data_IF_732932019082
#
_entry.id   IF_732932019082
#
_cell.length_a   1.000
_cell.length_b   1.000
_cell.length_c   1.000
_cell.angle_alpha   90.00
_cell.angle_beta   90.00
_cell.angle_gamma   90.00
#
_symmetry.space_group_name_H-M   'P 1'
#
loop_
_entity.id
_entity.type
_entity.pdbx_description
1 polymer ?
#
# COMPACT_ATOMS: atom_id res chain seq x y z
N UNK A 1 -7.50 -1.17 -3.13
CA UNK A 1 -6.75 -1.12 -4.43
C UNK A 1 -5.45 -1.87 -5.39
N UNK A 2 -5.20 -3.20 -5.47
CA UNK A 2 -4.17 -3.86 -5.98
C UNK A 2 -4.10 -3.60 -7.78
N UNK A 3 -3.02 -3.71 -7.99
CA UNK A 3 -2.80 -3.90 -9.44
C UNK A 3 -1.70 -4.45 -10.12
N UNK A 4 -1.52 -5.47 -10.83
CA UNK A 4 -0.71 -6.13 -11.06
C UNK A 4 -0.37 -5.72 -12.41
N UNK A 5 0.68 -5.25 -13.10
CA UNK A 5 1.52 -5.06 -14.59
C UNK A 5 2.46 -6.19 -14.79
N UNK A 6 2.74 -6.86 -15.36
CA UNK A 6 3.81 -7.69 -16.59
C UNK A 6 4.68 -6.74 -17.10
N UNK A 7 5.57 -5.79 -17.01
CA UNK A 7 6.35 -5.48 -17.85
C UNK A 7 6.79 -5.85 -19.20
N UNK A 8 6.86 -5.00 -20.05
CA UNK A 8 6.79 -4.85 -21.46
C UNK A 8 8.82 -5.52 -21.72
N UNK A 9 9.69 -5.11 -21.31
CA UNK A 9 11.08 -4.70 -21.58
C UNK A 9 12.26 -5.69 -20.85
N UNK A 10 11.39 -6.54 -19.29
CA UNK A 10 12.24 -6.92 -18.59
C UNK A 10 11.63 -7.64 -17.15
N UNK A 11 11.64 -8.85 -16.96
CA UNK A 11 10.64 -10.05 -15.99
C UNK A 11 10.83 -8.76 -15.17
N UNK A 12 10.05 -8.04 -14.29
CA UNK A 12 9.88 -7.20 -13.48
C UNK A 12 8.28 -7.10 -13.09
N UNK A 13 7.82 -7.38 -12.14
CA UNK A 13 6.29 -7.07 -12.01
C UNK A 13 6.59 -6.11 -10.92
N UNK A 14 5.59 -5.12 -11.18
CA UNK A 14 4.83 -3.98 -10.79
C UNK A 14 3.85 -4.28 -9.86
N UNK A 15 4.16 -4.20 -8.42
CA UNK A 15 2.52 -4.17 -7.82
C UNK A 15 2.53 -2.25 -6.97
N UNK A 16 1.17 -1.75 -7.57
CA UNK A 16 0.64 -0.74 -7.28
C UNK A 16 -0.35 -1.07 -5.78
N UNK A 17 0.02 -0.53 -4.50
CA UNK A 17 -1.15 -0.46 -3.75
C UNK A 17 -1.78 0.88 -3.45
N UNK A 18 -2.97 0.53 -3.48
CA UNK A 18 -3.69 2.17 -3.24
C UNK A 18 -4.33 1.82 -1.80
N UNK A 19 -3.94 2.04 -0.68
CA UNK A 19 -4.74 2.75 0.59
C UNK A 19 -5.10 4.07 0.69
N UNK A 20 -6.47 3.88 1.71
CA UNK A 20 -7.29 5.56 2.03
C UNK A 20 -7.91 5.04 3.82
N UNK A 21 -7.94 6.01 3.85
CA UNK A 21 -9.12 6.07 5.58
C UNK A 21 -9.43 7.61 5.35
N UNK A 22 -10.46 7.61 6.33
CA UNK A 22 -11.61 8.61 6.58
C UNK A 22 -10.10 9.76 7.58
N UNK A 23 -9.86 11.00 7.63
CA UNK A 23 -9.46 12.04 8.18
C UNK A 23 -10.04 12.44 9.43
N UNK A 24 -10.80 12.66 10.42
CA UNK A 24 -11.66 13.32 11.18
C UNK A 24 -11.13 14.65 11.44
N UNK A 25 -9.66 14.75 11.57
CA UNK A 25 -8.94 16.16 12.26
C UNK A 25 -7.86 15.74 11.61
N UNK A 26 -6.75 17.09 11.78
CA UNK A 26 -5.13 17.23 11.62
C UNK A 26 -4.79 16.55 12.12
N UNK A 27 -4.76 16.67 13.66
CA UNK A 27 -4.08 15.58 14.76
C UNK A 27 -4.39 14.10 14.58
N UNK A 28 -4.93 13.56 14.14
CA UNK A 28 -5.35 12.27 13.76
C UNK A 28 -4.36 11.96 12.77
N UNK A 29 -3.60 12.87 11.91
CA UNK A 29 -3.06 12.22 10.70
C UNK A 29 -1.87 11.56 11.02
N UNK A 30 -0.91 11.80 11.96
CA UNK A 30 0.49 10.45 11.84
C UNK A 30 -0.36 9.54 12.46
N UNK A 31 -1.01 9.32 13.38
CA UNK A 31 -1.68 8.21 13.89
C UNK A 31 -2.37 7.26 12.43
N UNK A 32 -3.19 7.92 11.85
CA UNK A 32 -4.16 7.54 10.50
C UNK A 32 -2.50 7.08 9.64
N UNK A 33 -1.54 7.68 9.03
CA UNK A 33 -0.40 7.28 8.73
C UNK A 33 0.28 5.79 8.84
N UNK A 34 0.60 5.98 10.31
CA UNK A 34 0.94 4.82 10.61
C UNK A 34 0.28 3.43 10.56
N UNK A 35 -0.87 3.52 10.66
CA UNK A 35 -1.79 2.88 10.06
C UNK A 35 -1.98 2.31 8.81
N UNK A 36 -2.30 2.80 7.97
CA UNK A 36 -2.06 2.77 6.40
C UNK A 36 -0.81 2.29 6.41
N UNK A 37 0.41 2.71 6.77
CA UNK A 37 1.35 2.26 6.54
C UNK A 37 1.75 0.74 6.87
N UNK A 38 1.51 0.16 8.29
CA UNK A 38 1.26 -0.71 8.49
C UNK A 38 0.63 -1.73 8.24
N UNK A 39 -0.47 -1.47 7.24
CA UNK A 39 -1.51 -1.66 6.28
C UNK A 39 -0.58 -2.38 5.31
N UNK A 40 -0.01 -1.32 4.46
CA UNK A 40 1.04 -1.95 3.05
C UNK A 40 1.99 -2.86 3.72
N UNK A 41 2.47 -2.72 5.09
CA UNK A 41 3.43 -3.71 5.10
C UNK A 41 2.83 -5.06 5.53
N UNK A 42 1.70 -5.32 5.95
CA UNK A 42 0.59 -6.92 6.09
C UNK A 42 0.47 -7.18 4.35
N UNK A 43 0.25 -6.29 3.74
CA UNK A 43 -0.18 -6.91 1.96
C UNK A 43 1.25 -7.53 1.16
N UNK A 44 2.12 -6.71 1.94
CA UNK A 44 3.68 -6.80 1.49
C UNK A 44 4.04 -8.35 1.92
N UNK A 45 4.00 -8.45 2.97
CA UNK A 45 3.95 -9.74 3.79
C UNK A 45 3.21 -11.13 3.50
N UNK A 46 1.93 -10.44 3.11
CA UNK A 46 1.19 -12.02 2.66
C UNK A 46 1.14 -11.96 1.53
N UNK A 47 1.86 -11.51 0.57
CA UNK A 47 2.17 -11.54 -1.09
C UNK A 47 3.37 -12.11 -1.41
N UNK A 48 4.62 -12.82 0.03
CA UNK A 48 5.50 -13.11 0.06
C UNK A 48 6.65 -12.49 -0.20
N UNK A 49 6.56 -11.15 -0.23
CA UNK A 49 7.37 -10.07 -0.71
C UNK A 49 8.03 -9.87 0.43
#
# INVERSE_FOLDING_TARGET
>A
KVSVRPSGTEPKIKFYFGVKAHLPQKDDFERISNDLEKKIERIIKDLGM
#
